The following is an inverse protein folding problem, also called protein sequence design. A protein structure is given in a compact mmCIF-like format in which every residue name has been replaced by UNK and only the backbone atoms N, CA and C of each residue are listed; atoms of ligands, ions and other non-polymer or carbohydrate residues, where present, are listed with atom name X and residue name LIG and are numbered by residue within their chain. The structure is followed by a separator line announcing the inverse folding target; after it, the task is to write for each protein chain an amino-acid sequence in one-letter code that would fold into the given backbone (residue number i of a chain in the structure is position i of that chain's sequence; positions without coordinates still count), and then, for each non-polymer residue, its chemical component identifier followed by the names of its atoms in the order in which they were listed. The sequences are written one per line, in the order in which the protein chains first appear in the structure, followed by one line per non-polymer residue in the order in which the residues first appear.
data_IF_850840112155
#
_entry.id   IF_850840112155
#
_cell.length_a   1.000
_cell.length_b   1.000
_cell.length_c   1.000
_cell.angle_alpha   90.00
_cell.angle_beta   90.00
_cell.angle_gamma   90.00
#
_symmetry.space_group_name_H-M   'P 1'
#
loop_
_entity.id
_entity.type
_entity.pdbx_description
1 polymer ?
#
# COMPACT_ATOMS: atom_id res chain seq x y z
N UNK A 1 -0.85 -18.14 14.74
CA UNK A 1 -1.29 -17.37 13.03
C UNK A 1 -2.75 -17.74 12.49
N UNK A 2 -3.42 -17.41 12.69
CA UNK A 2 -4.94 -17.33 11.50
C UNK A 2 -4.81 -17.44 10.93
N UNK A 3 -3.83 -18.59 9.47
CA UNK A 3 -3.77 -18.41 8.07
C UNK A 3 -4.84 -17.41 7.92
N UNK A 4 -5.15 -16.66 7.30
CA UNK A 4 -6.39 -16.06 6.49
C UNK A 4 -6.78 -17.44 5.49
N UNK A 5 -7.89 -17.64 6.42
CA UNK A 5 -8.50 -18.69 5.87
C UNK A 5 -9.35 -19.05 4.71
N UNK A 6 -8.98 -17.87 3.60
CA UNK A 6 -9.54 -17.54 2.33
C UNK A 6 -8.59 -16.46 1.32
N UNK A 7 -7.97 -16.99 0.30
CA UNK A 7 -7.03 -15.88 -0.17
C UNK A 7 -7.77 -14.28 -0.58
N UNK A 8 -7.44 -13.53 0.54
CA UNK A 8 -7.85 -11.79 0.08
C UNK A 8 -7.98 -11.55 -1.30
N UNK A 9 -7.10 -12.47 -2.41
CA UNK A 9 -6.91 -11.70 -3.73
C UNK A 9 -8.40 -11.87 -4.41
N UNK A 10 -9.22 -13.17 -3.98
CA UNK A 10 -10.43 -13.72 -4.23
C UNK A 10 -11.63 -12.43 -4.40
N UNK A 11 -11.39 -11.12 -3.18
CA UNK A 11 -12.25 -10.43 -3.24
C UNK A 11 -11.87 -8.74 -3.71
N UNK A 12 -10.58 -8.85 -4.58
CA UNK A 12 -10.50 -7.94 -5.07
C UNK A 12 -11.59 -7.20 -6.23
N UNK A 13 -12.13 -6.21 -6.82
CA UNK A 13 -13.13 -5.82 -6.99
C UNK A 13 -12.19 -4.90 -8.12
N UNK A 14 -11.94 -5.48 -9.70
CA UNK A 14 -11.34 -4.97 -10.44
C UNK A 14 -12.22 -4.28 -12.23
N UNK A 15 -13.44 -5.04 -11.43
CA UNK A 15 -14.51 -4.77 -12.61
C UNK A 15 -14.58 -5.64 -14.04
N UNK A 16 -13.48 -6.58 -13.50
CA UNK A 16 -13.21 -7.92 -14.45
C UNK A 16 -13.19 -8.94 -13.43
N UNK A 17 -14.05 -10.13 -13.29
CA UNK A 17 -13.95 -11.42 -12.88
C UNK A 17 -13.00 -12.17 -13.08
N UNK A 18 -12.09 -11.88 -14.92
CA UNK A 18 -10.88 -12.74 -15.02
C UNK A 18 -9.69 -12.06 -14.17
N UNK A 19 -9.69 -10.34 -14.31
CA UNK A 19 -8.58 -10.06 -13.09
C UNK A 19 -8.31 -10.44 -12.55
N UNK A 20 -9.61 -10.78 -11.65
CA UNK A 20 -9.77 -11.34 -10.20
C UNK A 20 -9.24 -12.64 -10.11
N UNK A 21 -9.47 -13.57 -11.02
CA UNK A 21 -9.10 -14.72 -11.03
C UNK A 21 -7.91 -15.31 -11.45
N UNK A 22 -7.51 -14.01 -12.15
CA UNK A 22 -5.91 -13.78 -12.24
C UNK A 22 -4.35 -13.49 -11.25
N UNK A 23 -5.23 -12.32 -10.37
CA UNK A 23 -4.54 -12.31 -9.43
C UNK A 23 -4.71 -13.30 -8.24
N UNK A 24 -5.63 -13.87 -7.83
CA UNK A 24 -5.70 -15.29 -7.38
C UNK A 24 -4.40 -16.44 -7.85
N UNK A 25 -4.57 -16.55 -8.89
CA UNK A 25 -3.13 -17.63 -9.44
C UNK A 25 -1.99 -17.16 -9.35
N UNK A 26 -1.91 -15.47 -8.98
CA UNK A 26 -0.66 -15.07 -9.44
C UNK A 26 -0.08 -15.46 -8.00
N UNK A 27 -0.96 -15.05 -7.07
CA UNK A 27 -1.15 -14.67 -5.51
C UNK A 27 -0.58 -16.56 -5.08
N UNK A 28 -1.30 -17.18 -5.51
CA UNK A 28 -0.84 -18.55 -5.26
C UNK A 28 0.72 -18.90 -5.75
N UNK A 29 0.80 -19.17 -6.59
CA UNK A 29 1.94 -19.34 -7.43
C UNK A 29 2.84 -19.01 -6.92
N UNK A 30 2.78 -17.07 -6.33
CA UNK A 30 4.35 -16.43 -5.38
C UNK A 30 4.39 -17.31 -3.78
N UNK A 31 3.31 -17.63 -3.74
CA UNK A 31 3.23 -18.44 -2.24
C UNK A 31 3.93 -19.70 -2.22
N UNK A 32 4.41 -20.43 -3.42
CA UNK A 32 4.97 -21.61 -3.36
C UNK A 32 6.47 -21.22 -4.23
N UNK A 33 6.39 -20.25 -4.88
CA UNK A 33 7.92 -19.82 -4.85
C UNK A 33 8.52 -18.72 -4.68
N UNK A 34 8.22 -18.51 -3.35
CA UNK A 34 8.74 -16.92 -2.49
C UNK A 34 10.30 -16.88 -3.38
N UNK A 35 10.41 -15.37 -3.85
CA UNK A 35 11.43 -14.58 -3.76
C UNK A 35 12.12 -15.22 -5.08
N UNK A 36 11.57 -16.09 -6.22
CA UNK A 36 11.83 -16.34 -7.90
C UNK A 36 11.28 -15.75 -8.29
N UNK A 37 12.01 -15.08 -9.54
CA UNK A 37 11.57 -14.00 -10.56
C UNK A 37 10.09 -15.07 -11.31
N UNK A 38 9.39 -13.67 -11.71
CA UNK A 38 8.10 -14.52 -12.57
C UNK A 38 8.40 -15.47 -13.94
N UNK A 39 9.29 -15.29 -14.80
CA UNK A 39 9.63 -16.70 -15.32
C UNK A 39 9.93 -18.01 -14.76
N UNK A 40 10.46 -17.78 -13.46
CA UNK A 40 10.68 -19.18 -12.83
C UNK A 40 9.21 -20.02 -11.89
N UNK A 41 8.65 -18.83 -11.90
CA UNK A 41 7.27 -18.91 -10.75
C UNK A 41 5.94 -19.41 -11.94
N UNK A 42 6.12 -19.34 -13.46
CA UNK A 42 5.33 -19.56 -14.14
C UNK A 42 5.65 -20.37 -15.18
N UNK A 43 5.48 -21.82 -15.54
CA UNK A 43 5.90 -22.43 -16.13
C UNK A 43 5.38 -22.80 -17.42
N UNK A 44 4.46 -21.81 -17.72
CA UNK A 44 3.18 -21.49 -19.00
C UNK A 44 4.16 -20.15 -19.69
N UNK A 45 4.32 -20.24 -20.91
CA UNK A 45 4.75 -18.62 -21.49
C UNK A 45 3.23 -17.96 -21.27
N UNK A 46 1.90 -18.47 -21.69
CA UNK A 46 0.89 -17.78 -21.33
C UNK A 46 0.67 -17.25 -19.98
N UNK A 47 0.65 -17.59 -19.24
CA UNK A 47 0.34 -17.65 -17.70
C UNK A 47 1.76 -16.28 -17.65
N UNK A 48 3.21 -16.30 -17.93
CA UNK A 48 3.97 -15.94 -17.77
C UNK A 48 3.66 -14.12 -18.16
N UNK A 49 3.41 -14.06 -19.54
CA UNK A 49 2.88 -13.20 -20.02
C UNK A 49 1.69 -12.42 -19.65
N UNK A 50 0.32 -13.16 -19.43
CA UNK A 50 -0.94 -12.96 -18.79
C UNK A 50 -0.59 -11.98 -17.14
N UNK A 51 0.83 -12.22 -16.35
CA UNK A 51 0.95 -11.61 -15.24
C UNK A 51 1.36 -10.55 -15.40
N UNK A 52 2.41 -10.19 -16.52
CA UNK A 52 3.02 -8.78 -17.04
C UNK A 52 1.83 -8.75 -17.22
N UNK A 53 0.84 -8.51 -18.20
CA UNK A 53 -0.24 -7.81 -18.76
C UNK A 53 -1.15 -7.61 -17.34
N UNK A 54 -0.86 -8.38 -16.52
CA UNK A 54 -2.12 -8.27 -14.80
C UNK A 54 -1.51 -7.09 -14.17
N UNK A 55 -0.23 -6.49 -13.96
CA UNK A 55 0.68 -6.05 -13.24
C UNK A 55 1.24 -4.59 -14.18
N UNK A 56 0.84 -4.66 -15.20
CA UNK A 56 0.63 -3.31 -16.38
C UNK A 56 -0.91 -2.73 -16.76
N UNK A 57 -1.48 -3.44 -15.96
CA UNK A 57 -3.23 -3.21 -15.82
C UNK A 57 -3.53 -1.91 -15.16
N UNK A 58 -4.19 -0.97 -15.85
CA UNK A 58 -4.73 0.45 -15.27
C UNK A 58 -5.55 0.00 -14.70
N UNK A 59 -6.50 -1.29 -14.81
CA UNK A 59 -7.53 -1.72 -13.74
C UNK A 59 -6.70 -1.95 -11.83
N UNK A 60 -5.81 -2.51 -12.47
CA UNK A 60 -5.08 -3.54 -10.82
C UNK A 60 -4.57 -2.26 -10.41
N UNK A 61 -5.00 -1.00 -9.72
CA UNK A 61 -4.25 -0.32 -9.19
C UNK A 61 -3.81 -0.83 -7.66
N UNK A 62 -2.69 -0.67 -6.56
CA UNK A 62 -2.78 -1.03 -5.55
C UNK A 62 -3.57 -0.72 -4.43
N UNK A 63 -4.41 -0.18 -4.42
CA UNK A 63 -5.51 -0.30 -3.82
C UNK A 63 -6.69 -0.89 -3.97
N UNK A 64 -6.70 -1.51 -5.10
CA UNK A 64 -7.75 -2.42 -5.39
C UNK A 64 -7.39 -3.58 -5.19
N UNK A 65 -6.08 -3.95 -5.05
CA UNK A 65 -4.78 -4.91 -4.92
C UNK A 65 -4.95 -5.04 -3.05
N UNK A 66 -5.04 -4.17 -2.36
CA UNK A 66 -4.41 -4.48 -0.90
C UNK A 66 -5.77 -4.33 0.07
N UNK A 67 -6.49 -3.45 -0.75
CA UNK A 67 -7.67 -3.23 0.21
C UNK A 67 -8.47 -4.65 0.67
N UNK A 68 -9.07 -5.70 -0.24
CA UNK A 68 -9.84 -6.79 0.27
C UNK A 68 -8.21 -7.28 1.46
N UNK A 69 -7.38 -7.54 1.43
CA UNK A 69 -6.70 -7.49 2.66
C UNK A 69 -6.92 -6.71 4.29
N UNK A 70 -6.78 -5.39 3.77
CA UNK A 70 -7.24 -4.72 4.63
C UNK A 70 -8.47 -4.84 5.77
N UNK A 71 -9.60 -5.41 4.64
CA UNK A 71 -10.59 -5.26 5.27
C UNK A 71 -10.90 -6.82 5.73
N UNK A 72 -10.27 -7.68 5.37
CA UNK A 72 -10.07 -9.28 5.83
C UNK A 72 -9.78 -9.32 7.73
N UNK A 73 -8.28 -8.57 7.39
CA UNK A 73 -7.39 -7.89 8.96
C UNK A 73 -8.69 -7.37 9.73
N UNK A 74 -9.24 -6.36 9.43
CA UNK A 74 -10.04 -5.52 9.98
C UNK A 74 -11.19 -6.46 10.63
N UNK A 75 -11.88 -7.26 9.77
CA UNK A 75 -12.58 -8.53 10.04
C UNK A 75 -12.07 -9.55 11.36
N UNK A 76 -11.07 -9.91 11.30
CA UNK A 76 -10.30 -10.60 12.24
C UNK A 76 -9.86 -9.88 13.26
N UNK A 77 -9.53 -8.53 13.52
CA UNK A 77 -9.05 -8.34 14.47
C UNK A 77 -10.73 -7.75 15.63
N UNK A 78 -11.52 -7.58 14.75
CA UNK A 78 -13.44 -6.88 15.70
C UNK A 78 -13.58 -7.72 16.47
N UNK A 79 -13.72 -7.11 17.78
CA UNK A 79 -13.68 -7.80 19.19
C UNK A 79 -12.34 -7.88 20.12
N UNK A 80 -11.35 -7.88 19.23
CA UNK A 80 -10.03 -7.99 20.16
C UNK A 80 -10.49 -6.20 21.16
N UNK A 81 -9.96 -6.54 22.45
CA UNK A 81 -10.09 -5.37 23.36
C UNK A 81 -8.95 -4.67 22.88
N UNK A 82 -8.09 -4.77 22.34
CA UNK A 82 -6.48 -4.12 22.16
C UNK A 82 -5.86 -4.46 21.39
N UNK A 83 -5.74 -4.19 20.33
CA UNK A 83 -4.37 -4.26 19.32
C UNK A 83 -3.76 -3.24 19.10
N UNK A 84 -1.82 -3.48 18.90
CA UNK A 84 -1.02 -2.60 18.72
C UNK A 84 -1.49 -2.10 16.88
N UNK A 85 -1.60 -0.85 16.78
CA UNK A 85 -1.18 -0.16 15.41
C UNK A 85 0.08 0.07 14.70
N UNK A 86 0.80 -0.72 14.72
CA UNK A 86 2.32 -0.26 14.45
C UNK A 86 2.64 0.52 12.70
N UNK A 87 2.72 1.42 12.63
CA UNK A 87 3.25 2.31 11.15
C UNK A 87 4.46 2.30 10.94
N UNK A 88 5.41 2.03 10.12
CA UNK A 88 6.74 2.44 9.70
C UNK A 88 6.24 2.53 7.86
N UNK A 89 8.29 3.28 7.54
CA UNK A 89 7.89 3.64 6.33
C UNK A 89 9.37 3.01 6.00
N UNK A 90 9.35 2.54 4.82
CA UNK A 90 10.51 1.95 4.72
C UNK A 90 10.29 2.48 3.10
N UNK A 91 12.02 1.92 2.38
CA UNK A 91 12.26 2.60 1.08
C UNK A 91 12.06 1.42 -0.21
N UNK A 92 11.66 1.50 -1.14
CA UNK A 92 12.02 0.17 -2.20
C UNK A 92 12.56 0.90 -2.77
N UNK A 93 14.19 0.33 -3.05
CA UNK A 93 15.63 1.00 -3.54
C UNK A 93 15.84 0.31 -4.96
N UNK A 94 15.63 0.96 -6.13
CA UNK A 94 15.27 0.31 -7.62
C UNK A 94 16.92 1.11 -7.90
N UNK A 95 17.91 1.52 -7.42
CA UNK A 95 19.35 1.81 -8.06
C UNK A 95 19.78 1.30 -9.42
N UNK A 96 19.41 0.06 -9.07
CA UNK A 96 20.07 -0.93 -9.95
C UNK A 96 18.86 -0.90 -11.27
N UNK A 97 18.15 0.00 -11.80
CA UNK A 97 17.14 -0.37 -12.89
C UNK A 97 17.48 0.88 -13.52
N UNK A 98 18.60 0.35 -14.70
CA UNK A 98 18.66 1.92 -15.71
C UNK A 98 17.38 2.49 -16.12
N UNK A 99 16.81 2.10 -15.89
CA UNK A 99 15.33 2.91 -16.49
C UNK A 99 14.45 3.45 -16.27
N UNK A 100 15.20 5.51 -15.82
CA UNK A 100 14.58 5.84 -14.55
C UNK A 100 13.21 6.34 -15.60
N UNK A 101 11.99 5.96 -14.87
CA UNK A 101 10.58 6.21 -15.29
C UNK A 101 10.33 7.37 -14.43
N UNK A 102 9.20 8.38 -14.82
CA UNK A 102 8.69 9.35 -14.17
C UNK A 102 8.10 8.78 -12.52
N UNK A 103 7.34 7.55 -12.69
CA UNK A 103 7.09 7.10 -11.39
C UNK A 103 8.05 6.56 -10.30
N UNK A 104 9.07 6.87 -10.92
CA UNK A 104 10.17 6.32 -9.46
C UNK A 104 11.02 7.86 -8.78
N UNK A 105 10.64 7.67 -7.52
CA UNK A 105 11.57 9.21 -7.49
C UNK A 105 12.83 9.18 -6.03
N UNK A 106 13.61 9.81 -5.62
CA UNK A 106 14.56 10.45 -5.16
C UNK A 106 14.51 9.44 -3.88
N UNK A 107 15.32 8.24 -3.20
CA UNK A 107 14.87 7.91 -2.19
C UNK A 107 16.01 8.41 -1.56
N UNK A 108 16.33 9.16 -0.39
CA UNK A 108 17.16 9.59 0.31
C UNK A 108 19.05 9.82 -0.48
N UNK A 109 20.00 8.89 -0.04
CA UNK A 109 21.04 9.51 -0.78
C UNK A 109 21.69 8.90 -2.31
N UNK A 110 21.02 9.74 -2.91
CA UNK A 110 21.08 9.05 -4.49
C UNK A 110 20.07 7.89 -4.66
N UNK A 111 19.40 6.99 -4.23
CA UNK A 111 18.37 6.41 -4.55
C UNK A 111 17.65 6.78 -5.44
N UNK A 112 16.53 5.55 -6.52
CA UNK A 112 15.92 5.96 -7.23
C UNK A 112 14.47 4.72 -6.69
N UNK A 113 13.57 5.17 -6.40
CA UNK A 113 12.26 3.91 -6.17
C UNK A 113 10.91 4.61 -5.68
N UNK A 114 10.46 3.63 -5.10
CA UNK A 114 9.52 4.30 -3.59
C UNK A 114 9.34 4.18 -2.48
N UNK A 115 8.40 4.77 -1.68
CA UNK A 115 8.06 5.01 -0.20
C UNK A 115 7.13 4.11 -0.22
N UNK A 116 7.03 2.97 0.86
CA UNK A 116 5.81 2.66 1.59
C UNK A 116 5.99 2.84 2.60
N UNK A 117 4.67 3.35 3.34
CA UNK A 117 4.40 3.00 4.46
C UNK A 117 3.13 2.57 4.81
N UNK A 118 3.77 1.14 6.20
CA UNK A 118 2.62 0.22 5.89
C UNK A 118 2.14 0.54 7.87
N UNK A 119 0.83 0.07 8.15
CA UNK A 119 0.64 0.01 9.32
C UNK A 119 0.10 -1.57 10.24
N UNK A 120 0.38 -2.48 10.65
CA UNK A 120 0.52 -3.44 11.16
C UNK A 120 -0.35 -3.83 11.99
N UNK A 121 -1.62 -4.57 12.41
CA UNK A 121 -1.94 -4.85 13.28
C UNK A 121 -1.16 -6.28 13.98
N UNK A 122 -0.94 -5.75 15.51
CA UNK A 122 0.01 -6.70 16.08
C UNK A 122 -0.60 -7.05 17.95
N UNK A 123 -0.50 -7.70 18.31
CA UNK A 123 -0.90 -8.73 19.57
C UNK A 123 -0.11 -7.74 20.24
N UNK A 124 -1.09 -7.04 21.44
CA UNK A 124 0.21 -6.81 22.23
C UNK A 124 1.08 -7.37 23.37
N UNK A 125 0.09 -8.69 23.89
CA UNK A 125 0.86 -9.76 24.62
C UNK A 125 1.55 -10.28 24.27
N UNK A 126 1.88 -11.29 23.28
CA UNK A 126 2.73 -12.28 22.44
C UNK A 126 3.50 -11.17 20.94
N UNK A 127 3.21 -10.37 20.44
CA UNK A 127 3.60 -9.34 19.93
C UNK A 127 3.48 -10.35 18.44
N UNK A 128 2.30 -11.20 18.02
CA UNK A 128 2.25 -11.79 17.13
C UNK A 128 1.52 -10.75 16.32
N UNK A 129 2.01 -10.74 14.62
CA UNK A 129 1.42 -10.06 13.64
C UNK A 129 -0.14 -10.82 13.11
N UNK A 130 -0.80 -9.51 13.40
CA UNK A 130 -2.63 -9.96 12.63
C UNK A 130 -2.80 -9.76 11.16
N UNK A 131 -2.21 -8.78 10.89
CA UNK A 131 -2.33 -8.51 9.28
C UNK A 131 -2.16 -6.66 8.98
N UNK A 132 -1.81 -6.29 8.05
CA UNK A 132 -2.04 -5.32 7.50
C UNK A 132 -3.39 -4.52 7.77
N UNK A 133 -3.27 -3.13 8.17
CA UNK A 133 -4.32 -2.77 8.56
C UNK A 133 -4.47 -1.56 7.07
N UNK A 134 -3.45 -1.08 6.88
CA UNK A 134 -3.40 0.07 5.84
C UNK A 134 -1.98 0.29 5.20
N UNK A 135 -1.87 0.77 4.02
CA UNK A 135 -0.07 1.05 3.57
C UNK A 135 -0.54 2.34 2.29
N UNK A 136 0.58 2.75 2.70
CA UNK A 136 0.85 3.79 1.31
C UNK A 136 1.58 4.17 0.16
N UNK A 137 1.60 3.65 -0.61
CA UNK A 137 2.85 3.93 -1.50
C UNK A 137 2.77 5.03 -2.45
N UNK A 138 3.88 5.87 -2.64
CA UNK A 138 4.26 7.04 -3.57
C UNK A 138 5.92 7.30 -3.73
N UNK A 139 6.02 7.99 -4.31
CA UNK A 139 7.09 8.54 -4.65
C UNK A 139 7.43 9.96 -4.80
N UNK A 140 9.05 10.51 -4.61
CA UNK A 140 8.89 11.81 -4.30
C UNK A 140 9.22 12.68 -5.46
N UNK A 141 8.73 13.83 -6.20
CA UNK A 141 9.15 13.85 -7.68
C UNK A 141 10.46 14.98 -7.43
N UNK A 142 10.93 14.86 -8.32
CA UNK A 142 12.40 15.22 -8.61
C UNK A 142 12.60 16.60 -8.70
N UNK A 143 13.75 16.99 -8.38
CA UNK A 143 14.07 18.55 -8.20
C UNK A 143 14.35 19.44 -9.18
N UNK A 144 13.44 20.11 -10.19
CA UNK A 144 13.97 20.77 -10.88
C UNK A 144 15.13 21.69 -11.12
N UNK A 145 16.13 21.14 -12.02
CA UNK A 145 17.70 21.22 -12.23
C UNK A 145 17.91 22.90 -12.06
N UNK A 146 18.43 23.42 -11.65
CA UNK A 146 19.07 25.18 -11.36
C UNK A 146 19.30 25.62 -12.78
N UNK A 147 18.84 26.87 -13.22
CA UNK A 147 18.82 27.22 -14.53
C UNK A 147 20.61 27.73 -14.65
N UNK A 148 20.74 26.94 -15.90
CA UNK A 148 22.37 27.49 -16.39
C UNK A 148 22.92 28.78 -15.86
N UNK A 149 24.17 29.17 -15.43
CA UNK A 149 24.31 30.02 -15.52
C UNK A 149 24.27 30.65 -13.89
N UNK A 150 23.48 30.13 -13.42
CA UNK A 150 22.92 30.35 -12.04
C UNK A 150 24.25 31.33 -11.15
N UNK A 151 24.18 32.35 -10.53
CA UNK A 151 25.07 32.90 -9.50
C UNK A 151 24.82 32.40 -8.30
N UNK A 152 26.09 32.39 -7.38
CA UNK A 152 26.22 32.07 -5.83
C UNK A 152 24.90 33.05 -5.29
N UNK A 153 24.75 34.04 -5.61
CA UNK A 153 23.62 34.94 -5.01
C UNK A 153 22.06 34.86 -5.69
N UNK A 154 21.70 34.16 -6.51
CA UNK A 154 20.73 34.16 -7.34
C UNK A 154 20.18 32.75 -6.58
N UNK A 155 21.51 31.41 -6.17
CA UNK A 155 21.21 30.01 -5.70
C UNK A 155 20.75 30.79 -4.46
N UNK A 156 21.59 31.41 -3.58
CA UNK A 156 20.98 31.65 -2.10
C UNK A 156 19.88 32.43 -2.08
N UNK A 157 19.29 32.82 -3.04
CA UNK A 157 17.93 33.54 -3.12
C UNK A 157 16.66 32.60 -3.59
N UNK A 158 17.09 31.63 -4.39
CA UNK A 158 16.33 30.61 -4.64
C UNK A 158 15.78 29.37 -3.67
N UNK A 159 17.42 28.67 -3.37
CA UNK A 159 17.16 28.16 -2.17
C UNK A 159 15.98 28.47 -0.67
N UNK A 160 16.88 30.06 -0.56
CA UNK A 160 15.61 30.20 0.72
C UNK A 160 13.94 30.42 0.33
N UNK A 161 13.74 31.00 -1.27
CA UNK A 161 12.29 30.93 -1.33
C UNK A 161 11.53 29.15 -1.31
N UNK A 162 12.21 28.21 -1.60
CA UNK A 162 12.17 26.73 -1.48
C UNK A 162 11.69 26.46 -0.27
N UNK A 163 12.54 27.00 0.51
CA UNK A 163 12.39 26.52 1.88
C UNK A 163 11.70 27.01 2.88
N UNK A 164 11.01 28.69 1.82
CA UNK A 164 9.85 29.34 2.77
C UNK A 164 8.52 28.78 1.95
N UNK A 165 8.29 28.38 0.92
CA UNK A 165 7.51 27.27 0.29
C UNK A 165 7.41 25.71 1.06
N UNK A 166 8.17 25.23 1.27
CA UNK A 166 8.46 23.95 2.20
C UNK A 166 7.66 24.38 3.31
N UNK A 167 8.05 25.25 4.52
CA UNK A 167 7.87 25.50 5.51
C UNK A 167 6.12 25.88 5.78
N UNK A 168 5.71 26.54 4.47
CA UNK A 168 4.48 27.39 4.46
C UNK A 168 3.52 26.53 3.57
N UNK A 169 3.74 25.36 2.98
CA UNK A 169 2.79 24.20 3.31
C UNK A 169 1.93 23.82 4.15
N UNK A 170 0.77 23.67 3.72
CA UNK A 170 -0.03 22.59 4.48
C UNK A 170 -0.14 21.18 4.50
N UNK A 171 -0.41 21.29 6.17
CA UNK A 171 0.54 20.38 6.76
C UNK A 171 -0.30 18.61 5.98
N UNK A 172 -0.99 18.51 5.47
CA UNK A 172 -2.08 17.58 4.15
C UNK A 172 -0.98 17.25 3.18
N UNK A 173 -0.34 18.24 3.27
CA UNK A 173 0.40 18.33 2.15
C UNK A 173 2.11 17.97 2.25
N UNK A 174 2.16 17.76 3.72
CA UNK A 174 3.61 17.23 3.75
C UNK A 174 3.50 16.05 3.66
N UNK A 175 4.96 15.15 3.47
CA UNK A 175 5.01 14.01 3.59
C UNK A 175 4.83 12.96 5.36
N UNK A 176 4.97 14.09 6.56
CA UNK A 176 4.56 13.28 7.46
C UNK A 176 2.83 13.10 7.43
N UNK A 177 2.55 13.64 7.32
CA UNK A 177 0.67 13.73 7.44
C UNK A 177 0.13 12.41 6.73
N UNK A 178 1.05 11.17 6.35
CA UNK A 178 0.80 10.21 6.22
C UNK A 178 0.59 9.25 7.47
N UNK A 179 1.05 9.82 8.77
CA UNK A 179 0.57 9.23 9.69
C UNK A 179 -0.91 9.50 10.26
N UNK A 180 -1.33 10.94 9.90
CA UNK A 180 -2.85 10.77 10.42
C UNK A 180 -3.61 10.38 9.37
N UNK A 181 -3.21 10.32 8.02
CA UNK A 181 -3.85 9.40 7.16
C UNK A 181 -4.01 8.27 7.60
N UNK A 182 -3.06 7.49 7.84
CA UNK A 182 -2.82 6.07 8.52
C UNK A 182 -4.47 5.50 9.42
N UNK A 183 -4.32 6.64 10.59
CA UNK A 183 -5.25 6.62 11.67
C UNK A 183 -6.18 7.23 10.79
N UNK A 184 -6.55 7.70 10.62
CA UNK A 184 -8.03 7.74 9.64
C UNK A 184 -8.86 6.76 8.58
N UNK A 185 -7.32 6.32 7.89
CA UNK A 185 -8.16 5.19 7.06
C UNK A 185 -8.40 3.48 8.07
N UNK A 186 -7.50 3.53 9.00
CA UNK A 186 -7.78 2.60 9.67
C UNK A 186 -8.87 2.83 10.59
N UNK A 187 -9.23 4.17 11.41
CA UNK A 187 -10.41 4.07 12.08
C UNK A 187 -11.47 3.96 11.10
N UNK A 188 -11.40 4.60 10.09
CA UNK A 188 -12.64 4.42 8.66
C UNK A 188 -13.02 2.76 8.50
N UNK A 189 -12.24 2.22 8.21
CA UNK A 189 -12.23 0.43 8.05
C UNK A 189 -12.67 -0.23 9.36
N UNK A 190 -12.10 -0.41 10.30
CA UNK A 190 -12.69 -0.35 11.37
C UNK A 190 -14.10 -0.47 12.00
N UNK A 191 -14.91 1.00 11.69
CA UNK A 191 -16.07 2.01 11.88
C UNK A 191 -17.24 1.03 11.05
N UNK A 192 -16.53 0.87 9.50
CA UNK A 192 -17.29 0.20 8.52
C UNK A 192 -17.76 -1.14 8.81
N UNK A 193 -16.39 -2.11 9.52
CA UNK A 193 -16.31 -3.72 9.76
C UNK A 193 -17.91 -3.54 11.33
N UNK A 194 -17.59 -2.54 12.38
CA UNK A 194 -18.19 -2.31 13.26
C UNK A 194 -19.83 -2.14 12.49
N UNK A 195 -20.50 -1.00 11.90
CA UNK A 195 -21.77 -1.17 11.43
C UNK A 195 -22.03 -2.32 11.02
N UNK A 196 -21.63 -2.66 9.84
CA UNK A 196 -21.78 -4.23 9.12
C UNK A 196 -22.16 -5.24 10.10
N UNK A 197 -21.68 -5.77 10.75
CA UNK A 197 -21.99 -6.49 12.15
C UNK A 197 -22.79 -6.09 13.21
N UNK A 198 -23.00 -4.87 13.71
CA UNK A 198 -24.45 -4.52 13.49
C UNK A 198 -25.45 -5.22 13.08
N UNK A 199 -25.58 -4.74 11.72
CA UNK A 199 -26.68 -4.83 10.91
C UNK A 199 -26.83 -6.42 10.73
N UNK A 200 -25.78 -7.74 10.73
CA UNK A 200 -26.06 -9.05 10.93
C UNK A 200 -26.32 -9.46 12.29
N UNK A 201 -26.66 -8.66 13.37
CA UNK A 201 -26.76 -8.99 14.40
C UNK A 201 -28.08 -8.90 14.55
N UNK A 202 -28.58 -7.66 14.02
CA UNK A 202 -30.00 -7.17 14.24
C UNK A 202 -31.01 -7.80 13.48
N UNK A 203 -30.24 -8.17 12.00
CA UNK A 203 -31.47 -9.17 11.17
C UNK A 203 -31.01 -10.66 11.77
N UNK A 204 -30.35 -11.06 12.04
CA UNK A 204 -30.29 -12.18 12.98
C UNK A 204 -31.12 -12.81 13.96
N UNK A 205 -31.25 -11.32 15.03
CA UNK A 205 -32.03 -11.00 16.24
C UNK A 205 -33.43 -11.33 15.07
N UNK A 206 -33.72 -10.52 14.14
CA UNK A 206 -35.09 -10.60 13.13
C UNK A 206 -35.41 -11.54 13.03
N UNK A 207 -34.60 -12.95 12.54
CA UNK A 207 -34.88 -14.06 11.83
C UNK A 207 -35.45 -15.35 12.91
N UNK A 208 -35.00 -14.89 14.09
CA UNK A 208 -35.24 -16.06 15.38
C UNK A 208 -36.57 -15.64 15.82
N UNK A 209 -37.13 -15.01 15.17
CA UNK A 209 -38.94 -14.89 15.81
C UNK A 209 -40.04 -15.12 14.98
#
# INVERSE_FOLDING_TARGET
MKLLETNPYSNCDFGDKRLTSRAVLIAESLKVKYGEPLSKIFNSNSDLKRSYEFFSNPKTTFDKLTQPSFKQTAQEIYGIPVILALGDTTYLDYKKILEKTEEYGPTGNGGNGLILHSSLAVDPDFGQPLGLLWEKLWHRQHKVPPPPGETSAAKKKRLKQERLRAKNRAFEEKESYRWVEAFQNIDFSYSAVSQRNMVRDTISRSLVR
#
